data_IF_082146062948
#
_entry.id   IF_082146062948
#
_cell.length_a   1.000
_cell.length_b   1.000
_cell.length_c   1.000
_cell.angle_alpha   90.00
_cell.angle_beta   90.00
_cell.angle_gamma   90.00
#
_symmetry.space_group_name_H-M   'P 1'
#
loop_
_entity.id
_entity.type
_entity.pdbx_description
1 polymer ?
#
# COMPACT_ATOMS: atom_id res chain seq x y z
N UNK A 1 -3.69 18.55 -14.81
CA UNK A 1 -3.57 17.34 -15.62
C UNK A 1 -2.62 15.83 -14.51
N UNK A 2 -3.31 15.18 -14.36
CA UNK A 2 -2.46 14.65 -13.18
C UNK A 2 -1.58 13.55 -13.93
N UNK A 3 -0.28 13.08 -13.31
CA UNK A 3 0.93 12.56 -13.44
C UNK A 3 0.91 11.19 -14.11
N UNK A 4 -0.60 10.71 -13.80
CA UNK A 4 -0.94 9.30 -14.06
C UNK A 4 -1.59 9.60 -15.59
N UNK A 5 -1.73 10.56 -16.05
CA UNK A 5 -2.36 10.51 -17.55
C UNK A 5 -1.28 10.61 -18.42
N UNK A 6 0.00 11.00 -17.94
CA UNK A 6 1.17 10.49 -18.85
C UNK A 6 2.13 9.28 -18.92
N UNK A 7 2.09 8.47 -18.14
CA UNK A 7 2.64 7.09 -17.63
C UNK A 7 1.57 6.11 -18.23
N UNK A 8 1.33 6.39 -19.46
CA UNK A 8 0.60 5.43 -20.22
C UNK A 8 0.63 3.91 -20.20
N UNK A 9 2.24 3.60 -20.34
CA UNK A 9 2.54 1.86 -20.14
C UNK A 9 2.36 1.77 -18.48
N UNK A 10 2.61 2.48 -18.03
CA UNK A 10 2.63 2.45 -16.18
C UNK A 10 1.12 2.01 -15.75
N UNK A 11 0.22 2.52 -16.50
CA UNK A 11 -1.42 2.17 -15.91
C UNK A 11 -1.50 0.95 -16.62
N UNK A 12 -1.08 0.39 -17.29
CA UNK A 12 -1.46 -1.06 -18.02
C UNK A 12 -0.68 -2.03 -16.89
N UNK A 13 -0.20 -1.66 -16.37
CA UNK A 13 0.37 -2.22 -14.94
C UNK A 13 -0.51 -2.48 -13.28
N UNK A 14 0.00 -3.93 -13.36
CA UNK A 14 -0.87 -4.31 -11.88
C UNK A 14 -0.28 -3.39 -10.91
N UNK A 15 -1.45 -2.81 -9.75
CA UNK A 15 -0.53 -2.01 -8.44
C UNK A 15 0.88 -3.16 -7.83
N UNK A 16 0.64 -4.10 -8.04
CA UNK A 16 1.45 -5.33 -7.69
C UNK A 16 3.03 -5.10 -8.59
N UNK A 17 3.12 -5.04 -9.73
CA UNK A 17 3.97 -4.80 -11.06
C UNK A 17 4.26 -3.74 -10.49
N UNK A 18 3.72 -2.45 -10.70
CA UNK A 18 4.26 -0.81 -10.65
C UNK A 18 5.10 -0.77 -9.28
N UNK A 19 4.53 -1.50 -8.14
CA UNK A 19 5.46 -1.28 -6.75
C UNK A 19 6.53 -1.79 -6.53
N UNK A 20 6.34 -3.01 -7.39
CA UNK A 20 7.94 -3.55 -7.43
C UNK A 20 8.68 -3.14 -8.58
N UNK A 21 8.20 -2.77 -9.71
CA UNK A 21 9.19 -2.24 -11.21
C UNK A 21 9.48 -0.52 -10.30
N UNK A 22 8.88 -0.07 -9.75
CA UNK A 22 9.89 1.34 -8.91
C UNK A 22 11.16 1.27 -8.02
N UNK A 23 10.39 -0.14 -6.85
CA UNK A 23 11.57 -0.58 -6.19
C UNK A 23 12.92 -0.94 -7.19
N UNK A 24 12.89 -1.58 -8.06
CA UNK A 24 13.66 -2.38 -9.19
C UNK A 24 14.45 -1.17 -9.70
N UNK A 25 13.47 -0.12 -9.79
CA UNK A 25 14.37 0.80 -10.56
C UNK A 25 14.94 1.93 -9.51
N UNK A 26 14.81 1.91 -8.19
CA UNK A 26 15.04 2.64 -7.18
C UNK A 26 16.53 1.68 -6.66
N UNK A 27 16.68 0.31 -6.67
CA UNK A 27 17.37 -0.74 -6.58
C UNK A 27 17.97 -0.23 -7.65
N UNK A 28 18.17 0.12 -8.36
CA UNK A 28 19.36 0.07 -9.70
C UNK A 28 19.13 -1.22 -10.60
N UNK A 29 18.42 -1.81 -10.65
CA UNK A 29 18.07 -2.95 -11.35
C UNK A 29 18.66 -3.29 -12.87
N UNK A 30 18.28 -1.97 -13.17
CA UNK A 30 18.25 -1.73 -14.77
C UNK A 30 19.97 -1.43 -14.97
N UNK A 31 20.62 -2.91 -16.22
CA UNK A 31 22.16 -2.75 -16.31
C UNK A 31 22.56 -1.82 -17.06
N UNK A 32 21.23 -1.57 -18.41
CA UNK A 32 21.22 -1.37 -19.59
C UNK A 32 20.00 -0.31 -20.35
N UNK A 33 19.90 0.13 -21.05
CA UNK A 33 19.07 0.98 -21.82
C UNK A 33 19.41 2.20 -22.84
N UNK A 34 18.57 1.65 -24.02
CA UNK A 34 18.98 2.18 -24.91
C UNK A 34 17.36 2.79 -25.60
N UNK A 35 17.56 3.90 -26.32
CA UNK A 35 16.32 4.11 -27.52
C UNK A 35 16.91 3.48 -28.60
N UNK A 36 15.65 3.03 -29.39
CA UNK A 36 15.65 2.59 -30.51
C UNK A 36 14.96 3.06 -31.80
N UNK A 37 14.45 4.35 -30.96
CA UNK A 37 13.38 5.07 -32.26
C UNK A 37 12.53 4.61 -32.04
N UNK A 38 10.90 5.63 -32.37
CA UNK A 38 9.79 5.38 -32.55
C UNK A 38 8.88 5.15 -31.20
N UNK A 39 9.51 5.47 -30.40
CA UNK A 39 9.25 5.14 -28.78
C UNK A 39 9.49 3.87 -28.41
N UNK A 40 10.43 3.45 -28.67
CA UNK A 40 10.95 2.00 -28.42
C UNK A 40 11.77 2.06 -27.72
N UNK A 41 12.49 1.52 -26.65
CA UNK A 41 13.37 1.30 -25.86
C UNK A 41 13.31 0.06 -25.22
N UNK A 42 14.67 -0.81 -25.22
CA UNK A 42 15.44 -1.67 -24.97
C UNK A 42 15.92 -1.78 -23.44
N UNK A 43 17.01 -2.92 -23.05
CA UNK A 43 17.26 -2.77 -21.74
C UNK A 43 17.54 -3.94 -21.20
N UNK A 44 18.49 -4.68 -20.62
CA UNK A 44 18.75 -5.53 -19.53
C UNK A 44 18.36 -5.11 -18.41
N UNK A 45 17.90 -5.74 -17.49
CA UNK A 45 16.86 -5.81 -16.01
C UNK A 45 17.50 -7.42 -15.10
N UNK A 46 17.88 -6.83 -14.31
CA UNK A 46 18.50 -8.33 -13.53
C UNK A 46 17.25 -8.32 -12.40
N UNK A 47 17.46 -9.63 -12.54
CA UNK A 47 15.78 -9.93 -11.75
C UNK A 47 16.26 -10.89 -10.43
N UNK A 48 15.51 -11.71 -9.96
CA UNK A 48 15.91 -12.08 -8.94
C UNK A 48 16.77 -13.45 -9.17
N UNK A 49 17.25 -14.11 -8.18
CA UNK A 49 18.66 -15.47 -8.51
C UNK A 49 19.53 -14.93 -9.56
N UNK A 50 19.83 -13.69 -9.80
CA UNK A 50 21.38 -13.26 -10.67
C UNK A 50 20.51 -13.36 -12.10
N UNK A 51 19.52 -13.87 -12.25
CA UNK A 51 18.36 -13.96 -13.66
C UNK A 51 18.52 -12.25 -14.41
N UNK A 52 18.94 -12.54 -15.73
CA UNK A 52 18.90 -11.12 -16.86
C UNK A 52 17.75 -11.45 -17.56
N UNK A 53 17.18 -10.38 -17.76
CA UNK A 53 15.61 -10.48 -18.30
C UNK A 53 16.34 -9.40 -19.61
N UNK A 54 15.91 -9.44 -20.76
CA UNK A 54 15.78 -8.56 -21.96
C UNK A 54 14.21 -8.03 -22.17
N UNK A 55 14.54 -6.70 -22.00
CA UNK A 55 13.14 -6.07 -22.06
C UNK A 55 13.11 -5.16 -23.00
N UNK A 56 11.67 -4.73 -23.44
CA UNK A 56 11.64 -3.78 -24.69
C UNK A 56 9.98 -3.95 -24.61
N UNK A 57 10.20 -2.10 -24.59
CA UNK A 57 9.02 -1.39 -24.19
C UNK A 57 8.43 -0.61 -25.43
N UNK A 58 7.52 -0.33 -25.81
CA UNK A 58 7.11 0.60 -26.27
C UNK A 58 6.01 1.49 -26.05
N UNK A 59 6.21 2.44 -25.95
CA UNK A 59 5.62 3.72 -24.99
C UNK A 59 4.35 4.16 -26.02
N UNK A 60 4.57 4.38 -27.65
CA UNK A 60 3.13 4.26 -28.55
C UNK A 60 1.80 3.18 -28.47
N UNK A 61 2.37 1.71 -27.76
CA UNK A 61 1.59 0.75 -28.32
C UNK A 61 2.41 -0.16 -27.05
N UNK A 62 1.75 0.21 -25.64
CA UNK A 62 2.38 -0.38 -24.08
C UNK A 62 2.06 -2.01 -24.64
N UNK A 63 1.04 -2.52 -24.75
CA UNK A 63 0.46 -3.88 -25.16
C UNK A 63 1.58 -4.27 -25.74
N UNK A 64 2.63 -3.85 -26.72
CA UNK A 64 3.56 -4.35 -27.63
C UNK A 64 4.51 -4.79 -27.34
N UNK A 65 4.73 -3.87 -25.67
CA UNK A 65 6.06 -4.18 -25.16
C UNK A 65 6.21 -5.88 -24.40
N UNK A 66 7.25 -6.22 -24.81
CA UNK A 66 7.82 -7.72 -24.49
C UNK A 66 8.83 -7.93 -22.94
N UNK A 67 8.73 -9.07 -22.54
CA UNK A 67 10.35 -8.96 -21.26
C UNK A 67 10.06 -10.74 -21.11
N UNK A 68 11.28 -11.40 -21.20
CA UNK A 68 11.80 -12.64 -21.49
C UNK A 68 11.29 -13.50 -19.70
N UNK A 69 10.96 -12.71 -18.68
CA UNK A 69 10.60 -13.06 -17.33
C UNK A 69 9.31 -13.71 -17.46
N UNK A 70 9.45 -14.81 -16.54
CA UNK A 70 8.31 -16.02 -16.73
C UNK A 70 6.95 -15.24 -16.64
N UNK A 71 6.87 -13.76 -16.23
CA UNK A 71 5.37 -13.62 -15.60
C UNK A 71 4.89 -12.93 -17.11
N UNK A 72 5.51 -12.06 -18.05
CA UNK A 72 5.72 -11.29 -19.31
C UNK A 72 5.53 -12.57 -20.61
N UNK A 73 6.41 -13.32 -20.11
CA UNK A 73 6.86 -14.44 -21.85
C UNK A 73 5.29 -14.75 -22.24
N UNK A 74 5.10 -13.98 -23.73
CA UNK A 74 3.96 -14.52 -24.29
C UNK A 74 3.45 -13.98 -23.92
N UNK A 75 2.89 -13.11 -23.22
CA UNK A 75 1.70 -12.62 -22.66
C UNK A 75 1.36 -10.92 -22.78
N UNK A 76 0.30 -10.40 -23.09
CA UNK A 76 -0.02 -8.85 -23.38
C UNK A 76 0.36 -8.22 -22.13
N UNK A 77 1.15 -8.30 -20.70
CA UNK A 77 1.22 -7.98 -19.48
C UNK A 77 2.45 -7.00 -19.75
N UNK A 78 2.04 -5.90 -18.28
CA UNK A 78 3.45 -4.89 -18.10
C UNK A 78 3.68 -5.69 -17.03
N UNK A 79 4.72 -6.05 -16.83
CA UNK A 79 5.78 -6.66 -15.73
C UNK A 79 6.84 -5.51 -14.95
N UNK A 80 6.93 -5.90 -13.61
CA UNK A 80 7.79 -4.75 -12.75
C UNK A 80 9.21 -4.92 -13.49
N UNK A 81 9.88 -5.55 -14.72
CA UNK A 81 10.78 -5.08 -15.32
C UNK A 81 10.99 -4.20 -16.56
N UNK A 82 9.71 -4.37 -17.18
CA UNK A 82 8.88 -3.20 -18.18
C UNK A 82 8.97 -1.58 -17.74
N UNK A 83 8.28 -1.88 -16.01
CA UNK A 83 8.18 -0.85 -15.68
C UNK A 83 9.28 -0.04 -15.01
N UNK A 84 10.49 -0.73 -14.68
CA UNK A 84 11.87 -0.53 -14.16
C UNK A 84 12.60 0.12 -15.26
N UNK A 85 12.37 -0.40 -16.35
CA UNK A 85 13.38 0.27 -17.74
C UNK A 85 12.74 1.27 -18.29
N UNK A 86 11.26 1.96 -18.29
CA UNK A 86 10.57 2.55 -18.52
C UNK A 86 10.71 4.15 -17.75
N UNK A 87 11.22 3.93 -15.89
CA UNK A 87 11.63 4.97 -15.25
C UNK A 87 13.15 5.23 -15.13
N UNK A 88 13.73 4.07 -15.90
CA UNK A 88 15.24 4.16 -16.24
C UNK A 88 15.18 5.16 -17.42
N UNK A 89 14.81 5.39 -17.95
CA UNK A 89 14.11 6.05 -19.48
C UNK A 89 13.77 7.61 -19.06
N UNK A 90 12.59 7.79 -18.12
CA UNK A 90 12.02 8.81 -17.64
C UNK A 90 12.09 9.08 -16.13
N UNK A 91 13.19 9.11 -15.72
CA UNK A 91 13.43 9.88 -14.07
C UNK A 91 12.44 10.59 -13.64
N UNK A 92 12.46 11.86 -14.45
CA UNK A 92 11.82 12.67 -14.00
C UNK A 92 9.99 12.41 -13.76
N UNK A 93 10.07 11.48 -14.18
CA UNK A 93 8.45 10.54 -13.95
C UNK A 93 8.78 9.81 -12.69
N UNK A 94 9.38 8.89 -12.48
CA UNK A 94 9.63 8.53 -11.06
C UNK A 94 9.47 9.10 -9.94
N UNK A 95 10.78 10.34 -10.42
CA UNK A 95 10.48 11.32 -9.27
C UNK A 95 9.74 12.15 -8.53
N UNK A 96 8.40 12.58 -9.97
CA UNK A 96 7.04 13.20 -9.59
C UNK A 96 6.68 11.89 -8.64
N UNK A 97 6.23 10.75 -8.98
CA UNK A 97 5.32 9.68 -8.50
C UNK A 97 5.75 9.73 -7.11
N UNK A 98 7.24 9.51 -6.69
CA UNK A 98 7.76 9.13 -5.31
C UNK A 98 7.56 10.38 -4.47
N UNK A 99 7.45 11.92 -5.11
CA UNK A 99 7.16 12.84 -4.62
C UNK A 99 5.55 13.06 -4.18
N UNK A 100 5.00 11.98 -4.94
CA UNK A 100 2.97 11.87 -4.97
C UNK A 100 3.21 11.37 -3.38
N UNK A 101 3.59 10.14 -3.78
CA UNK A 101 3.68 9.31 -2.30
C UNK A 101 3.81 10.07 -0.93
N UNK A 102 5.58 10.73 -1.09
CA UNK A 102 5.65 10.98 0.21
C UNK A 102 5.21 12.62 0.77
N UNK A 103 4.23 13.02 0.21
CA UNK A 103 3.27 14.11 0.15
C UNK A 103 1.75 13.20 1.35
N UNK A 104 1.38 12.03 0.49
CA UNK A 104 0.32 11.52 0.43
C UNK A 104 1.09 11.03 2.24
N UNK A 105 2.00 10.07 2.26
CA UNK A 105 2.28 9.37 3.42
C UNK A 105 2.45 10.64 4.91
N UNK A 106 2.83 11.91 4.19
CA UNK A 106 2.72 13.13 5.06
C UNK A 106 1.36 13.68 5.87
N UNK A 107 0.70 13.47 5.13
CA UNK A 107 -0.92 14.02 4.83
C UNK A 107 -1.90 12.96 6.02
N UNK A 108 -1.13 11.78 5.64
CA UNK A 108 -1.40 10.65 6.04
C UNK A 108 -1.22 10.56 7.74
N UNK A 109 0.13 11.19 8.28
CA UNK A 109 1.03 11.30 9.64
C UNK A 109 0.35 12.17 9.98
N UNK A 110 0.15 13.27 9.47
CA UNK A 110 -0.71 14.92 9.95
C UNK A 110 -2.42 14.58 10.82
N UNK A 111 -3.09 13.76 9.50
CA UNK A 111 -4.48 12.99 10.26
C UNK A 111 -4.42 12.77 10.84
N UNK A 112 -3.71 11.52 11.45
CA UNK A 112 -3.33 10.38 12.20
C UNK A 112 -3.34 11.54 13.83
N UNK A 113 -2.34 11.92 13.48
CA UNK A 113 -1.43 12.67 14.23
C UNK A 113 -2.38 13.87 14.95
N UNK A 114 -3.64 14.56 14.31
CA UNK A 114 -4.82 15.15 15.11
C UNK A 114 -5.64 14.16 15.33
N UNK A 115 -6.33 13.03 15.15
CA UNK A 115 -7.18 12.54 15.45
C UNK A 115 -6.50 11.97 17.04
N UNK A 116 -4.93 11.80 17.06
CA UNK A 116 -4.57 11.01 18.16
C UNK A 116 -4.82 12.00 19.24
N UNK A 117 -4.45 13.20 19.02
CA UNK A 117 -4.71 14.36 20.09
C UNK A 117 -6.11 15.02 19.89
N UNK A 118 -7.23 14.21 19.64
CA UNK A 118 -8.58 14.79 20.04
C UNK A 118 -8.97 13.65 20.68
N UNK A 119 -8.24 12.61 20.24
CA UNK A 119 -8.89 11.25 20.75
C UNK A 119 -8.08 11.19 22.37
N UNK A 120 -6.77 11.52 22.68
CA UNK A 120 -6.28 11.96 24.07
C UNK A 120 -7.23 12.80 24.85
N UNK A 121 -7.34 14.13 24.31
CA UNK A 121 -8.09 14.83 24.68
C UNK A 121 -9.64 14.75 25.27
N UNK A 122 -10.59 13.64 24.21
CA UNK A 122 -11.74 13.25 24.58
C UNK A 122 -11.71 12.38 25.79
N UNK A 123 -10.30 11.27 25.92
CA UNK A 123 -10.66 10.25 26.75
C UNK A 123 -10.32 10.46 28.16
N UNK A 124 -8.96 11.75 27.98
CA UNK A 124 -8.88 12.87 29.50
C UNK A 124 -10.29 13.19 29.55
N UNK A 125 -11.27 13.75 29.64
CA UNK A 125 -12.46 14.38 29.76
C UNK A 125 -13.54 13.01 29.87
N UNK A 126 -13.22 12.33 29.08
CA UNK A 126 -14.22 11.40 29.98
C UNK A 126 -13.66 10.62 31.14
N UNK A 127 -12.29 10.74 31.37
CA UNK A 127 -11.58 9.65 32.35
C UNK A 127 -12.18 10.74 33.78
N UNK A 128 -12.58 12.31 33.79
CA UNK A 128 -12.03 12.78 34.77
C UNK A 128 -13.70 12.97 34.60
N UNK A 129 -14.97 12.78 34.23
CA UNK A 129 -16.16 12.72 34.26
C UNK A 129 -16.81 11.14 35.06
N UNK A 130 -16.21 10.01 34.53
CA UNK A 130 -16.00 8.58 35.36
C UNK A 130 -15.88 8.57 36.43
N UNK A 131 -14.65 9.24 36.62
CA UNK A 131 -13.94 9.76 38.20
C UNK A 131 -14.74 10.04 39.02
N UNK A 132 -15.30 11.70 38.46
CA UNK A 132 -16.44 12.11 39.57
C UNK A 132 -17.65 11.34 39.72
N UNK A 133 -18.03 10.47 38.64
CA UNK A 133 -19.37 9.48 38.71
C UNK A 133 -18.55 8.61 40.03
N UNK A 134 -17.65 7.83 40.03
CA UNK A 134 -17.48 6.48 40.51
C UNK A 134 -16.84 7.20 42.35
N UNK A 135 -16.28 8.78 42.08
CA UNK A 135 -16.57 9.11 43.93
C UNK A 135 -17.82 9.47 44.11
N UNK A 136 -18.87 9.25 43.02
CA UNK A 136 -19.92 9.81 44.13
C UNK A 136 -20.86 8.41 44.95
N UNK A 137 -20.26 7.56 44.13
CA UNK A 137 -21.24 6.12 44.80
C UNK A 137 -20.56 5.58 45.99
N UNK A 138 -21.76 5.00 46.86
CA UNK A 138 -21.61 4.34 47.88
C UNK A 138 -20.73 2.76 47.31
N UNK A 139 -20.07 2.20 48.46
CA UNK A 139 -19.13 1.21 48.24
C UNK A 139 -20.49 -0.34 47.62
N UNK A 140 -21.58 -0.54 47.70
CA UNK A 140 -22.09 -1.06 47.93
C UNK A 140 -22.57 -0.63 46.01
N UNK A 141 -22.96 0.12 45.75
CA UNK A 141 -22.74 0.99 44.23
C UNK A 141 -22.15 0.77 43.26
N UNK A 142 -20.93 0.67 44.34
CA UNK A 142 -19.72 0.45 43.03
C UNK A 142 -19.35 -0.86 42.99
N UNK A 143 -19.55 -1.96 43.60
CA UNK A 143 -19.52 -3.24 43.72
C UNK A 143 -20.44 -3.94 42.18
N UNK A 144 -21.93 -2.84 42.45
CA UNK A 144 -22.99 -3.20 41.67
C UNK A 144 -22.78 -3.26 40.08
N UNK A 145 -22.08 -1.62 40.26
CA UNK A 145 -21.29 -1.15 39.16
C UNK A 145 -20.24 -2.22 38.74
N UNK A 146 -19.60 -2.78 39.39
CA UNK A 146 -18.17 -3.43 38.83
C UNK A 146 -18.76 -5.00 38.13
N UNK A 147 -20.00 -5.47 39.01
CA UNK A 147 -20.53 -6.80 38.75
C UNK A 147 -20.84 -6.47 37.17
N UNK A 148 -21.58 -5.60 36.88
CA UNK A 148 -22.38 -5.06 35.46
C UNK A 148 -21.54 -4.63 34.35
N UNK A 149 -20.44 -4.39 34.81
CA UNK A 149 -19.30 -4.11 33.70
C UNK A 149 -18.51 -5.41 33.34
N UNK A 150 -18.31 -6.12 34.42
CA UNK A 150 -17.16 -7.64 34.17
C UNK A 150 -18.28 -8.40 33.49
N UNK A 151 -19.78 -8.88 33.75
CA UNK A 151 -21.12 -9.31 32.81
C UNK A 151 -20.86 -8.91 31.56
N UNK A 152 -20.77 -7.31 31.38
CA UNK A 152 -20.74 -7.42 30.03
C UNK A 152 -19.54 -7.44 29.11
N UNK A 153 -18.52 -7.12 29.42
CA UNK A 153 -17.28 -7.96 29.48
C UNK A 153 -16.90 -9.40 28.81
N UNK A 154 -17.83 -10.47 29.51
CA UNK A 154 -17.92 -11.82 29.35
C UNK A 154 -19.00 -12.01 28.18
N UNK A 155 -19.68 -11.07 27.68
CA UNK A 155 -21.12 -11.33 27.17
C UNK A 155 -20.24 -10.74 26.27
N UNK A 156 -19.70 -9.79 25.48
CA UNK A 156 -19.18 -9.70 24.84
C UNK A 156 -17.94 -10.47 24.08
N UNK A 157 -17.21 -10.98 25.26
CA UNK A 157 -15.97 -12.19 24.89
C UNK A 157 -16.75 -13.24 24.13
N UNK A 158 -17.68 -13.92 24.79
CA UNK A 158 -18.78 -15.02 24.30
C UNK A 158 -19.30 -15.03 23.04
N UNK A 159 -19.80 -13.86 22.53
CA UNK A 159 -20.35 -13.50 21.06
C UNK A 159 -18.99 -13.24 20.36
N UNK A 160 -17.95 -12.86 20.55
CA UNK A 160 -16.97 -12.50 19.67
C UNK A 160 -16.63 -14.06 19.24
N UNK A 161 -16.23 -14.75 20.40
CA UNK A 161 -15.95 -15.95 19.99
C UNK A 161 -16.76 -17.21 18.74
N UNK A 162 -17.90 -16.66 19.34
CA UNK A 162 -18.94 -17.52 18.01
C UNK A 162 -18.96 -16.66 16.89
N UNK A 163 -18.70 -15.77 16.47
CA UNK A 163 -18.37 -15.24 15.60
C UNK A 163 -17.60 -15.48 14.17
N UNK A 164 -16.82 -15.90 14.36
CA UNK A 164 -15.32 -16.24 13.76
C UNK A 164 -14.94 -17.82 13.14
N UNK A 165 -16.25 -18.32 13.56
CA UNK A 165 -15.82 -20.02 12.94
C UNK A 165 -16.58 -20.36 11.84
N UNK A 166 -16.85 -19.10 11.38
CA UNK A 166 -18.10 -19.49 9.85
C UNK A 166 -17.57 -19.18 8.45
N UNK A 167 -16.46 -18.78 8.47
CA UNK A 167 -15.80 -18.07 7.07
C UNK A 167 -14.93 -19.05 6.40
N UNK A 168 -14.21 -20.04 7.01
CA UNK A 168 -13.60 -20.63 6.41
C UNK A 168 -13.86 -22.77 5.46
N UNK A 169 -15.37 -22.26 5.02
CA UNK A 169 -15.62 -23.57 4.05
C UNK A 169 -16.73 -22.66 3.23
N UNK A 170 -15.89 -22.30 1.84
CA UNK A 170 -16.24 -22.47 -0.07
C UNK A 170 -14.61 -22.22 -0.02
N UNK A 171 -14.23 -23.25 -0.69
CA UNK A 171 -13.48 -23.59 -1.92
C UNK A 171 -12.72 -22.14 -2.80
#
# INVERSE_FOLDING_TARGET
>A
MSIWDELKLVHLASNASFNRGLGYYQGKAVLNGEESGNGLYKGQVSGSQDKIYDVVININHPRKSVCTCPFAAGRQVICKHMVALYFFHFPEQAEAVLAEWEEEEREKEERYREWEADYSAFRQEKLEEVTAYVWSLSDDQIREELIKALMKEFDNAYFDDEYYDDEDYYF
#
